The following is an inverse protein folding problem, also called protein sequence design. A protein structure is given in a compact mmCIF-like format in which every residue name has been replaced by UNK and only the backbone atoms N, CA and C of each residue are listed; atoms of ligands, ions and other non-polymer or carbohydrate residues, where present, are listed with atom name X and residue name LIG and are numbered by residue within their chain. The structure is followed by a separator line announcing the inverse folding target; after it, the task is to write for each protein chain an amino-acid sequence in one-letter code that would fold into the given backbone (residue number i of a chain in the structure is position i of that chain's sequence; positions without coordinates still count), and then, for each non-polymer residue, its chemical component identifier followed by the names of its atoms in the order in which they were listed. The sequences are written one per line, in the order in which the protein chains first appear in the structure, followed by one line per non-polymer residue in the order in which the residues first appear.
data_IF_338371007062
#
_entry.id   IF_338371007062
#
_cell.length_a   1.000
_cell.length_b   1.000
_cell.length_c   1.000
_cell.angle_alpha   90.00
_cell.angle_beta   90.00
_cell.angle_gamma   90.00
#
_symmetry.space_group_name_H-M   'P 1'
#
loop_
_entity.id
_entity.type
_entity.pdbx_description
1 polymer ?
#
# COMPACT_ATOMS: atom_id res chain seq x y z
N UNK A 1 48.01 -26.42 37.52
CA UNK A 1 47.06 -26.73 37.04
C UNK A 1 46.19 -25.69 37.62
N UNK A 2 45.92 -25.99 38.79
CA UNK A 2 44.38 -24.94 39.27
C UNK A 2 44.21 -23.39 38.97
N UNK A 3 45.53 -22.68 39.09
CA UNK A 3 45.28 -21.05 38.84
C UNK A 3 44.99 -20.97 36.86
N UNK A 4 45.57 -22.07 36.12
CA UNK A 4 45.14 -21.71 34.55
C UNK A 4 43.47 -22.19 34.35
N UNK A 5 42.91 -23.03 34.81
CA UNK A 5 41.76 -23.24 34.79
C UNK A 5 40.71 -22.49 35.45
N UNK A 6 41.31 -21.87 36.99
CA UNK A 6 40.16 -20.46 37.63
C UNK A 6 40.44 -19.28 36.06
N UNK A 7 41.43 -19.35 35.66
CA UNK A 7 41.72 -18.36 34.42
C UNK A 7 40.71 -18.31 33.42
N UNK A 8 40.58 -19.44 32.61
CA UNK A 8 39.86 -20.26 31.77
C UNK A 8 38.61 -20.32 31.98
N UNK A 9 38.03 -20.41 33.21
CA UNK A 9 36.44 -20.35 34.08
C UNK A 9 35.73 -18.73 34.19
N UNK A 10 36.85 -17.79 34.39
CA UNK A 10 36.44 -16.69 34.13
C UNK A 10 36.37 -15.58 33.22
N UNK A 11 37.60 -16.22 32.44
CA UNK A 11 37.11 -15.60 30.98
C UNK A 11 36.00 -15.97 30.34
N UNK A 12 35.79 -17.37 30.26
CA UNK A 12 34.42 -18.19 29.59
C UNK A 12 33.41 -17.58 30.22
N UNK A 13 33.13 -16.68 31.48
CA UNK A 13 32.16 -16.16 32.16
C UNK A 13 31.89 -14.24 31.70
N UNK A 14 33.41 -14.08 31.88
CA UNK A 14 32.94 -12.73 30.89
C UNK A 14 32.82 -12.62 29.45
N UNK A 15 32.74 -13.74 29.19
CA UNK A 15 32.73 -13.59 27.35
C UNK A 15 31.23 -13.86 27.41
N UNK A 16 30.98 -14.85 27.91
CA UNK A 16 29.07 -15.05 28.41
C UNK A 16 28.59 -13.85 28.43
N UNK A 17 29.20 -13.18 29.82
CA UNK A 17 28.33 -11.91 30.13
C UNK A 17 28.42 -10.53 29.33
N UNK A 18 29.40 -10.54 28.72
CA UNK A 18 29.08 -9.89 27.26
C UNK A 18 28.47 -9.98 26.26
N UNK A 19 28.43 -11.24 25.51
CA UNK A 19 27.17 -11.56 24.23
C UNK A 19 25.76 -11.47 25.38
N UNK A 20 26.08 -11.83 26.25
CA UNK A 20 24.63 -11.25 26.46
C UNK A 20 23.79 -10.07 26.89
N UNK A 21 24.88 -9.05 27.57
CA UNK A 21 24.53 -7.72 27.12
C UNK A 21 24.46 -7.23 25.61
N UNK A 22 25.55 -7.52 25.33
CA UNK A 22 25.54 -7.09 23.68
C UNK A 22 23.76 -7.08 23.28
N UNK A 23 23.75 -8.85 23.08
CA UNK A 23 22.33 -9.14 22.27
C UNK A 23 20.96 -8.76 23.21
N UNK A 24 21.11 -8.01 24.44
CA UNK A 24 20.62 -7.67 24.96
C UNK A 24 20.30 -5.85 24.37
N UNK A 25 21.23 -5.37 24.49
CA UNK A 25 21.47 -4.01 23.75
C UNK A 25 20.77 -4.04 22.55
N UNK A 26 21.06 -4.75 21.14
CA UNK A 26 20.71 -5.25 20.35
C UNK A 26 18.86 -5.34 20.46
N UNK A 27 18.21 -6.36 21.27
CA UNK A 27 16.94 -6.31 21.42
C UNK A 27 16.45 -4.91 21.82
N UNK A 28 16.88 -4.12 22.82
CA UNK A 28 16.44 -2.65 22.70
C UNK A 28 16.24 -1.99 21.54
N UNK A 29 17.01 -1.88 20.52
CA UNK A 29 17.14 -1.01 19.77
C UNK A 29 16.33 -1.82 18.22
N UNK A 30 16.23 -3.09 18.75
CA UNK A 30 15.38 -3.38 17.15
C UNK A 30 13.69 -3.39 18.08
N UNK A 31 13.34 -3.58 18.87
CA UNK A 31 12.36 -3.67 19.69
C UNK A 31 11.51 -2.61 20.09
N UNK A 32 12.43 -1.24 20.43
CA UNK A 32 11.71 -0.20 20.46
C UNK A 32 11.17 -0.12 19.48
N UNK A 33 11.89 -0.06 18.33
CA UNK A 33 11.34 0.33 16.73
C UNK A 33 9.81 -0.37 16.38
N UNK A 34 10.11 -2.00 16.72
CA UNK A 34 8.98 -2.91 16.58
C UNK A 34 8.06 -2.44 17.76
N UNK A 35 8.10 -2.14 18.74
CA UNK A 35 6.75 -1.74 19.80
C UNK A 35 6.66 -0.12 19.18
N UNK A 36 7.05 0.77 18.43
CA UNK A 36 6.73 1.73 17.88
C UNK A 36 5.89 1.33 16.40
N UNK A 37 6.06 0.57 15.95
CA UNK A 37 5.23 0.11 14.26
C UNK A 37 4.23 -0.43 14.98
N UNK A 38 4.10 -1.40 15.88
CA UNK A 38 2.62 -1.22 16.51
C UNK A 38 1.85 0.06 16.71
N UNK A 39 2.12 1.10 17.73
CA UNK A 39 1.79 2.59 17.93
C UNK A 39 1.54 3.34 16.66
N UNK A 40 2.07 2.82 15.30
CA UNK A 40 1.76 3.56 14.52
C UNK A 40 0.43 3.82 13.47
N UNK A 41 -0.37 2.58 14.25
CA UNK A 41 -1.68 2.70 13.54
C UNK A 41 -2.30 3.17 14.45
N UNK A 42 -2.38 3.67 15.57
CA UNK A 42 -2.94 4.25 16.67
C UNK A 42 -2.51 5.87 16.97
N UNK A 43 -0.78 6.07 16.53
CA UNK A 43 -0.82 7.78 16.37
C UNK A 43 -0.62 8.17 15.44
N UNK A 44 -1.27 9.39 15.64
CA UNK A 44 -1.14 10.57 14.06
C UNK A 44 0.65 10.65 13.64
N UNK A 45 1.32 10.96 12.58
CA UNK A 45 2.47 11.21 12.17
C UNK A 45 2.33 12.49 12.79
N UNK A 46 1.68 13.22 12.65
CA UNK A 46 1.49 14.84 13.13
C UNK A 46 2.39 15.08 14.44
N UNK A 47 1.57 13.74 15.60
CA UNK A 47 1.99 14.07 16.82
C UNK A 47 3.51 13.01 16.87
N UNK A 48 4.33 12.11 16.04
CA UNK A 48 5.05 11.48 16.17
C UNK A 48 5.51 11.17 14.75
N UNK A 49 6.69 11.46 14.14
CA UNK A 49 7.20 11.01 13.07
C UNK A 49 7.80 9.87 13.04
N UNK A 50 8.40 9.73 14.64
CA UNK A 50 9.13 8.09 13.99
C UNK A 50 8.34 7.11 14.71
N UNK A 51 7.53 7.00 15.21
CA UNK A 51 6.04 6.19 15.03
C UNK A 51 6.04 5.75 13.94
N UNK A 52 5.53 7.02 13.14
CA UNK A 52 5.37 6.70 11.33
C UNK A 52 6.15 5.89 10.67
N UNK A 53 7.65 6.27 10.92
CA UNK A 53 8.65 6.02 9.90
C UNK A 53 9.03 4.01 10.39
N UNK A 54 8.59 4.31 11.67
CA UNK A 54 8.71 2.57 12.53
C UNK A 54 7.80 1.66 11.59
N UNK A 55 6.40 2.17 11.44
CA UNK A 55 5.58 1.69 10.97
C UNK A 55 5.96 1.01 8.91
N UNK A 56 6.53 1.51 8.71
CA UNK A 56 7.37 1.16 7.29
C UNK A 56 8.11 0.43 7.52
N UNK A 57 9.02 0.56 8.26
CA UNK A 57 10.26 -0.76 8.77
C UNK A 57 9.70 -1.42 9.58
N UNK A 58 8.47 -1.91 9.87
CA UNK A 58 7.77 -2.95 10.47
C UNK A 58 7.88 -4.47 9.70
N UNK A 59 8.27 -4.34 8.52
CA UNK A 59 8.54 -6.32 8.05
C UNK A 59 9.99 -6.11 8.55
N UNK A 60 11.03 -5.80 8.56
CA UNK A 60 12.26 -5.54 8.75
C UNK A 60 12.82 -6.07 10.21
N UNK A 61 11.83 -4.80 10.95
CA UNK A 61 12.00 -5.04 12.78
C UNK A 61 11.96 -6.44 12.93
N UNK A 62 10.58 -6.70 12.65
CA UNK A 62 10.15 -8.36 12.60
C UNK A 62 10.89 -8.87 12.96
N UNK A 63 11.59 -9.05 11.16
CA UNK A 63 12.41 -10.50 10.64
C UNK A 63 13.37 -10.42 12.19
N UNK A 64 14.00 -9.16 12.52
CA UNK A 64 15.55 -9.00 12.82
C UNK A 64 14.71 -9.30 14.60
N UNK A 65 14.02 -9.36 15.19
CA UNK A 65 13.57 -9.49 16.35
C UNK A 65 13.10 -10.90 16.21
N UNK A 66 12.63 -11.67 15.31
CA UNK A 66 12.77 -13.35 15.29
C UNK A 66 13.76 -13.59 15.25
N UNK A 67 14.97 -13.11 14.87
CA UNK A 67 16.59 -13.17 14.65
C UNK A 67 16.89 -13.81 16.12
N UNK A 68 16.64 -12.44 16.69
CA UNK A 68 17.08 -12.16 18.29
C UNK A 68 15.87 -12.93 18.68
N UNK A 69 14.87 -13.10 18.84
CA UNK A 69 14.29 -14.12 19.60
C UNK A 69 15.10 -15.73 19.48
N UNK A 70 15.27 -16.14 18.56
CA UNK A 70 15.93 -17.25 18.19
C UNK A 70 17.47 -17.91 19.12
N UNK A 71 17.77 -16.73 18.78
CA UNK A 71 19.46 -16.32 19.39
C UNK A 71 19.50 -16.38 21.32
N UNK A 72 18.15 -15.91 21.72
CA UNK A 72 17.97 -15.86 23.03
C UNK A 72 17.65 -17.16 23.48
N UNK A 73 17.44 -18.36 22.71
CA UNK A 73 17.47 -19.71 22.82
C UNK A 73 18.43 -20.52 23.59
N UNK A 74 19.70 -20.09 22.80
CA UNK A 74 21.40 -20.10 22.89
C UNK A 74 21.61 -19.47 24.23
N UNK A 75 21.90 -18.38 24.17
CA UNK A 75 22.50 -17.45 24.89
C UNK A 75 21.87 -17.02 26.52
N UNK A 76 20.42 -16.79 26.52
CA UNK A 76 19.67 -16.69 28.02
C UNK A 76 18.40 -16.80 27.77
N UNK A 77 17.38 -17.89 27.50
CA UNK A 77 16.27 -18.08 27.18
C UNK A 77 15.02 -17.66 27.92
N UNK A 78 15.65 -16.89 29.45
CA UNK A 78 14.62 -16.09 30.05
C UNK A 78 14.53 -14.66 29.49
N UNK A 79 15.29 -14.38 28.49
CA UNK A 79 14.90 -13.23 27.61
C UNK A 79 14.57 -13.08 26.78
N UNK A 80 13.88 -14.27 26.01
CA UNK A 80 13.25 -15.03 24.76
C UNK A 80 11.61 -13.89 25.09
N UNK A 81 11.21 -14.23 26.32
CA UNK A 81 9.58 -12.87 26.70
C UNK A 81 10.05 -12.02 25.96
N UNK A 82 10.81 -11.23 25.84
CA UNK A 82 10.94 -9.93 25.36
C UNK A 82 10.15 -10.00 24.25
N UNK A 83 11.28 -10.80 23.13
CA UNK A 83 11.20 -11.07 21.63
C UNK A 83 9.62 -11.41 21.45
N UNK A 84 9.23 -12.44 22.50
CA UNK A 84 8.10 -13.23 22.33
C UNK A 84 6.89 -12.21 22.14
N UNK A 85 6.98 -11.24 23.83
CA UNK A 85 5.94 -10.80 23.53
C UNK A 85 5.57 -9.31 22.27
N UNK A 86 6.84 -9.06 21.82
CA UNK A 86 6.73 -7.90 21.25
C UNK A 86 6.25 -8.48 19.45
N UNK A 87 6.41 -10.13 19.32
CA UNK A 87 5.85 -10.67 18.09
C UNK A 87 4.20 -10.99 18.31
N UNK A 88 3.67 -11.01 19.74
CA UNK A 88 2.67 -11.64 20.31
C UNK A 88 1.67 -9.81 19.98
N UNK A 89 2.59 -9.06 20.11
CA UNK A 89 1.50 -7.83 20.08
C UNK A 89 1.16 -7.40 18.84
N UNK A 90 2.24 -7.32 17.79
CA UNK A 90 2.21 -7.38 16.44
C UNK A 90 1.50 -8.80 15.18
N UNK A 91 1.21 -9.03 16.10
CA UNK A 91 0.01 -10.51 15.55
C UNK A 91 -1.50 -9.82 14.63
N UNK A 92 -1.96 -8.95 14.60
CA UNK A 92 -2.37 -8.38 13.98
C UNK A 92 -1.91 -7.77 12.55
N UNK A 93 -0.70 -6.81 13.44
CA UNK A 93 -0.01 -6.09 11.85
C UNK A 93 0.84 -7.25 10.91
N UNK A 94 1.28 -8.63 11.47
CA UNK A 94 1.42 -9.51 10.81
C UNK A 94 0.82 -9.66 9.90
N UNK A 95 -0.99 -10.29 10.46
CA UNK A 95 -1.65 -10.67 9.66
C UNK A 95 -1.99 -9.60 8.24
N UNK A 96 -2.14 -8.41 8.98
CA UNK A 96 -2.11 -7.23 7.15
C UNK A 96 -1.13 -7.31 6.24
N UNK A 97 -0.03 -7.99 6.88
CA UNK A 97 1.29 -8.07 5.89
C UNK A 97 1.05 -9.42 5.17
N UNK A 98 0.95 -10.49 5.62
CA UNK A 98 1.12 -11.79 5.46
C UNK A 98 0.04 -12.92 5.52
N UNK A 99 -0.75 -13.24 4.30
CA UNK A 99 -1.82 -14.19 4.62
C UNK A 99 -1.03 -15.60 4.35
N UNK A 100 -1.19 -16.11 5.43
CA UNK A 100 -1.11 -17.96 5.23
C UNK A 100 -2.13 -18.98 4.67
N UNK A 101 -3.23 -18.23 5.12
CA UNK A 101 -4.17 -18.92 4.01
C UNK A 101 -4.48 -18.76 3.02
N UNK A 102 -4.77 -20.38 2.43
CA UNK A 102 -5.23 -20.41 0.90
C UNK A 102 -6.32 -19.16 0.00
N UNK A 103 -5.92 -18.79 -0.98
CA UNK A 103 -7.73 -18.15 -1.87
C UNK A 103 -8.16 -19.05 -1.69
N UNK A 104 -9.51 -18.54 -1.25
CA UNK A 104 -10.90 -19.06 -1.20
C UNK A 104 -11.32 -18.54 -2.27
N UNK A 105 -12.14 -19.41 -3.70
CA UNK A 105 -12.75 -19.27 -4.56
C UNK A 105 -13.75 -19.69 -4.31
N UNK A 106 -15.06 -18.77 -4.95
CA UNK A 106 -16.00 -18.97 -4.36
C UNK A 106 -16.56 -20.54 -5.83
N UNK A 107 -17.14 -21.33 -5.18
CA UNK A 107 -17.85 -22.82 -5.75
C UNK A 107 -18.39 -22.08 -7.08
N UNK A 108 -19.61 -21.64 -6.67
CA UNK A 108 -20.65 -20.94 -7.99
C UNK A 108 -21.13 -19.74 -6.86
N UNK A 109 -20.87 -18.69 -7.87
CA UNK A 109 -21.62 -17.03 -6.90
C UNK A 109 -22.24 -16.44 -8.00
N UNK A 110 -23.49 -16.44 -8.17
CA UNK A 110 -24.79 -15.50 -8.86
C UNK A 110 -24.70 -14.42 -8.65
N UNK A 111 -24.29 -14.76 -7.59
CA UNK A 111 -24.68 -12.68 -6.48
C UNK A 111 -23.34 -12.03 -6.35
N UNK A 112 -21.59 -12.48 -7.21
CA UNK A 112 -20.57 -11.94 -6.62
C UNK A 112 -20.65 -10.90 -7.71
N UNK A 113 -19.71 -9.73 -7.15
CA UNK A 113 -19.08 -8.52 -8.17
C UNK A 113 -17.85 -8.92 -8.15
N UNK A 114 -17.36 -8.57 -9.53
CA UNK A 114 -16.12 -8.89 -9.41
C UNK A 114 -15.03 -6.88 -9.45
N UNK A 115 -14.62 -6.61 -8.24
CA UNK A 115 -13.85 -5.88 -8.61
C UNK A 115 -12.74 -5.49 -8.60
N UNK A 116 -12.14 -4.50 -9.30
CA UNK A 116 -10.28 -4.59 -9.78
C UNK A 116 -10.23 -2.66 -9.39
N UNK A 117 -9.02 -2.76 -8.40
CA UNK A 117 -8.22 -1.20 -8.40
C UNK A 117 -6.97 -1.77 -8.90
N UNK A 118 -6.74 0.05 -9.80
CA UNK A 118 -5.64 -0.43 -10.69
C UNK A 118 -4.89 1.00 -10.58
N UNK A 119 -3.71 1.37 -9.83
CA UNK A 119 -3.01 2.44 -10.51
C UNK A 119 -2.51 2.62 -11.84
N UNK A 120 -2.69 2.83 -12.98
CA UNK A 120 -2.36 2.29 -14.15
C UNK A 120 -1.16 3.66 -14.72
N UNK A 121 -0.81 4.06 -13.70
CA UNK A 121 0.28 4.87 -14.03
C UNK A 121 0.88 5.55 -15.61
N UNK A 122 -0.29 6.00 -15.62
CA UNK A 122 -0.76 6.77 -16.94
C UNK A 122 -0.86 5.80 -17.91
N UNK A 123 -0.94 4.92 -17.92
CA UNK A 123 -1.15 3.99 -18.81
C UNK A 123 0.70 3.39 -19.57
N UNK A 124 1.98 3.76 -18.99
CA UNK A 124 3.02 3.90 -19.35
C UNK A 124 3.28 4.95 -20.50
N UNK A 125 2.69 5.74 -20.56
CA UNK A 125 3.00 7.21 -21.40
C UNK A 125 3.90 7.67 -21.23
N UNK A 126 4.65 8.02 -20.37
CA UNK A 126 6.27 8.13 -19.91
C UNK A 126 6.94 7.13 -20.06
N UNK A 127 7.51 6.10 -20.37
CA UNK A 127 8.36 4.89 -20.65
C UNK A 127 9.56 6.07 -21.76
N UNK A 128 10.63 5.66 -20.87
CA UNK A 128 11.68 6.68 -21.91
C UNK A 128 12.17 5.82 -23.25
N UNK A 129 11.76 4.93 -23.38
CA UNK A 129 11.90 3.36 -24.42
C UNK A 129 10.78 3.96 -25.74
N UNK A 130 11.17 4.60 -27.03
CA UNK A 130 10.52 4.98 -27.65
C UNK A 130 9.47 3.77 -28.57
N UNK A 131 10.49 2.65 -28.64
CA UNK A 131 9.35 0.84 -29.29
C UNK A 131 9.00 0.61 -28.10
N UNK A 132 8.69 1.01 -26.98
CA UNK A 132 7.58 0.55 -26.01
C UNK A 132 6.44 1.23 -25.70
N UNK A 133 6.52 2.65 -26.50
CA UNK A 133 5.18 3.51 -26.27
C UNK A 133 4.19 2.96 -26.65
N UNK A 134 3.20 3.18 -26.16
CA UNK A 134 1.71 2.17 -26.04
C UNK A 134 1.78 0.76 -26.05
N UNK A 135 2.82 0.10 -25.86
CA UNK A 135 2.78 -1.13 -25.26
C UNK A 135 2.03 -1.80 -23.58
N UNK A 136 2.27 -0.81 -22.77
CA UNK A 136 2.03 -0.50 -21.36
C UNK A 136 0.07 -0.52 -21.31
N UNK A 137 -0.05 0.42 -22.61
CA UNK A 137 -1.57 0.39 -22.74
C UNK A 137 -2.42 -0.78 -23.37
N UNK A 138 -1.78 -1.47 -23.97
CA UNK A 138 -2.30 -2.80 -24.52
C UNK A 138 -2.08 -3.80 -23.78
N UNK A 139 -0.82 -3.76 -23.15
CA UNK A 139 -1.34 -5.11 -21.68
C UNK A 139 -2.00 -4.70 -20.49
N UNK A 140 -2.69 -3.52 -20.72
CA UNK A 140 -3.93 -3.02 -19.87
C UNK A 140 -4.64 -3.46 -20.41
N UNK A 141 -5.28 -3.23 -21.65
CA UNK A 141 -6.42 -3.78 -21.93
C UNK A 141 -6.68 -5.03 -22.37
N UNK A 142 -5.44 -5.77 -22.42
CA UNK A 142 -6.04 -7.32 -23.00
C UNK A 142 -5.61 -8.35 -21.19
N UNK A 143 -5.22 -7.91 -19.93
CA UNK A 143 -5.36 -7.72 -18.70
C UNK A 143 -6.94 -7.84 -18.23
N UNK A 144 -7.95 -5.98 -18.63
CA UNK A 144 -9.12 -6.25 -18.21
C UNK A 144 -9.68 -7.31 -18.87
N UNK A 145 -9.70 -7.21 -20.65
CA UNK A 145 -10.24 -8.20 -21.45
C UNK A 145 -10.22 -9.47 -21.07
N UNK A 146 -9.45 -10.13 -20.49
CA UNK A 146 -9.52 -11.49 -19.79
C UNK A 146 -10.00 -11.55 -18.71
N UNK A 147 -9.94 -10.43 -17.28
CA UNK A 147 -10.50 -10.62 -16.27
C UNK A 147 -11.64 -10.44 -15.99
N UNK A 148 -11.91 -9.58 -16.82
CA UNK A 148 -13.81 -9.13 -17.33
C UNK A 148 -14.60 -8.22 -15.68
N UNK A 149 -13.49 -7.69 -14.90
CA UNK A 149 -14.08 -6.87 -13.80
C UNK A 149 -15.16 -6.48 -14.19
N UNK A 150 -16.04 -6.69 -12.93
CA UNK A 150 -17.60 -5.56 -13.11
C UNK A 150 -17.62 -4.28 -12.68
N UNK A 151 -16.33 -4.17 -11.99
CA UNK A 151 -16.04 -3.18 -11.48
C UNK A 151 -14.81 -2.51 -11.12
N UNK A 152 -14.18 -1.70 -11.75
CA UNK A 152 -12.72 -0.82 -11.54
C UNK A 152 -12.78 0.66 -11.53
N UNK A 153 -12.14 0.48 -10.43
CA UNK A 153 -10.99 1.79 -9.97
C UNK A 153 -9.94 1.77 -10.60
N UNK A 154 -9.65 3.20 -11.24
CA UNK A 154 -8.10 3.60 -11.93
C UNK A 154 -7.67 4.60 -11.20
N UNK A 155 -6.55 4.43 -11.06
CA UNK A 155 -5.76 5.57 -10.41
C UNK A 155 -4.36 6.03 -11.32
N UNK A 156 -4.06 7.27 -11.40
CA UNK A 156 -3.33 7.57 -12.83
C UNK A 156 -3.96 7.53 -14.26
N UNK A 157 -5.27 8.22 -13.98
CA UNK A 157 -5.84 7.49 -15.55
C UNK A 157 -5.34 8.75 -15.89
N UNK A 158 -5.00 8.59 -17.62
CA UNK A 158 -4.90 9.58 -18.78
C UNK A 158 -6.14 10.12 -19.35
N UNK A 159 -6.11 10.96 -19.94
CA UNK A 159 -7.01 11.14 -20.86
C UNK A 159 -6.67 11.85 -21.54
N UNK A 160 -6.22 11.29 -22.96
CA UNK A 160 -5.94 12.48 -24.15
C UNK A 160 -7.41 12.92 -24.84
N UNK A 161 -7.86 13.98 -24.87
CA UNK A 161 -8.91 14.28 -25.19
C UNK A 161 -9.15 14.74 -26.94
N UNK A 162 -7.78 15.22 -27.12
CA UNK A 162 -7.60 15.44 -28.38
C UNK A 162 -7.06 14.68 -29.46
N UNK A 163 -6.58 13.63 -28.89
CA UNK A 163 -6.17 12.43 -29.57
C UNK A 163 -5.24 12.56 -29.99
N UNK A 164 -4.75 13.74 -30.22
CA UNK A 164 -2.54 13.80 -30.27
C UNK A 164 -1.94 13.06 -30.55
N UNK A 165 -2.13 11.78 -29.41
CA UNK A 165 -0.84 10.67 -28.99
C UNK A 165 -1.40 9.30 -29.42
N UNK A 166 -2.58 9.78 -30.15
CA UNK A 166 -3.47 7.82 -30.52
C UNK A 166 -3.60 7.45 -29.10
N UNK A 167 -4.31 7.93 -28.29
CA UNK A 167 -4.61 7.34 -26.43
C UNK A 167 -5.78 7.44 -26.46
N UNK A 168 -6.78 6.61 -27.63
CA UNK A 168 -8.23 6.14 -26.80
C UNK A 168 -8.51 5.58 -25.73
N UNK A 169 -8.47 6.28 -23.98
CA UNK A 169 -8.40 5.30 -23.22
C UNK A 169 -9.72 5.12 -22.67
N UNK A 170 -10.59 5.74 -22.64
CA UNK A 170 -12.08 5.52 -22.39
C UNK A 170 -12.99 4.74 -23.00
N UNK A 171 -13.04 4.89 -24.40
CA UNK A 171 -13.78 3.98 -25.54
C UNK A 171 -13.05 2.76 -25.73
N UNK A 172 -11.80 2.70 -25.90
CA UNK A 172 -10.88 1.60 -25.65
C UNK A 172 -11.29 0.75 -24.29
N UNK A 173 -11.86 1.36 -22.86
CA UNK A 173 -11.92 0.46 -21.80
C UNK A 173 -12.96 0.48 -21.68
N UNK A 174 -14.11 1.02 -22.37
CA UNK A 174 -15.66 0.67 -22.70
C UNK A 174 -15.92 -0.68 -23.22
N UNK A 175 -15.28 -0.33 -24.71
CA UNK A 175 -15.17 -1.33 -25.71
C UNK A 175 -14.83 -2.69 -25.35
N UNK A 176 -13.10 -2.80 -24.61
CA UNK A 176 -12.82 -4.16 -23.90
C UNK A 176 -13.95 -4.71 -22.85
N UNK A 177 -14.08 -4.10 -21.74
CA UNK A 177 -15.24 -4.12 -20.87
C UNK A 177 -16.83 -4.37 -21.27
N UNK A 178 -16.73 -4.65 -22.67
CA UNK A 178 -18.27 -5.04 -23.10
C UNK A 178 -19.38 -3.34 -22.54
N UNK A 179 -18.51 -2.42 -22.39
CA UNK A 179 -19.94 -1.68 -21.77
C UNK A 179 -20.32 -0.47 -22.72
N UNK A 180 -21.84 0.10 -22.14
CA UNK A 180 -22.17 1.06 -23.19
C UNK A 180 -21.43 2.39 -23.44
N UNK A 181 -21.56 3.43 -24.24
CA UNK A 181 -21.16 4.92 -24.46
C UNK A 181 -21.97 5.48 -23.59
N UNK A 182 -22.38 5.43 -22.42
CA UNK A 182 -22.77 6.28 -21.72
C UNK A 182 -22.60 6.70 -20.55
N UNK A 183 -22.10 7.83 -19.86
CA UNK A 183 -21.58 8.00 -18.22
C UNK A 183 -22.77 7.55 -17.52
N UNK A 184 -23.81 6.78 -17.25
CA UNK A 184 -24.30 6.18 -16.37
C UNK A 184 -23.63 4.63 -16.22
N UNK A 185 -22.53 4.46 -16.73
CA UNK A 185 -21.57 3.51 -16.62
C UNK A 185 -20.40 3.35 -16.20
N UNK A 186 -19.74 5.00 -16.67
CA UNK A 186 -18.50 5.46 -15.87
C UNK A 186 -18.06 6.71 -15.22
N UNK A 187 -17.59 6.99 -14.51
CA UNK A 187 -17.43 8.15 -13.51
C UNK A 187 -15.62 8.44 -13.76
N UNK A 188 -15.52 9.68 -14.29
CA UNK A 188 -14.15 10.07 -14.71
C UNK A 188 -13.82 11.90 -13.91
N UNK A 189 -12.73 12.03 -13.06
CA UNK A 189 -12.22 13.53 -12.18
C UNK A 189 -11.02 13.69 -12.66
N UNK A 190 -10.60 14.62 -13.17
CA UNK A 190 -9.53 15.46 -13.93
C UNK A 190 -9.29 16.77 -12.40
N UNK A 191 -8.89 16.49 -11.76
CA UNK A 191 -8.68 17.65 -10.75
C UNK A 191 -7.13 18.60 -11.36
N UNK A 192 -6.79 17.87 -12.63
CA UNK A 192 -5.10 18.79 -13.25
C UNK A 192 -5.12 18.41 -15.08
N UNK A 193 -5.29 19.33 -15.77
CA UNK A 193 -5.05 19.56 -17.15
C UNK A 193 -3.87 20.17 -17.68
N UNK A 194 -3.51 19.66 -18.49
CA UNK A 194 -2.25 20.10 -19.87
C UNK A 194 -3.01 20.62 -20.74
N UNK A 195 -3.00 22.01 -21.05
CA UNK A 195 -3.19 22.48 -22.35
C UNK A 195 -4.73 22.47 -22.57
N UNK A 196 -5.58 22.05 -21.69
CA UNK A 196 -6.70 21.30 -22.08
C UNK A 196 -6.85 20.14 -22.81
N UNK A 197 -5.84 19.46 -22.72
CA UNK A 197 -6.24 18.22 -24.25
C UNK A 197 -5.29 17.24 -23.12
N UNK A 198 -4.35 17.23 -22.24
CA UNK A 198 -4.06 15.95 -21.50
C UNK A 198 -4.94 16.47 -19.93
N UNK A 199 -5.60 14.90 -19.28
CA UNK A 199 -6.18 15.02 -17.89
C UNK A 199 -5.22 13.76 -17.88
N UNK A 200 -5.46 13.97 -16.08
CA UNK A 200 -4.63 13.40 -15.33
C UNK A 200 -5.71 13.27 -13.85
N UNK A 201 -6.05 11.95 -13.80
CA UNK A 201 -6.92 11.63 -12.35
C UNK A 201 -7.28 10.89 -12.24
N UNK A 202 -8.65 10.36 -11.77
CA UNK A 202 -9.35 9.22 -11.44
C UNK A 202 -10.40 8.96 -12.04
N UNK A 203 -10.74 7.67 -12.60
CA UNK A 203 -12.02 6.76 -13.30
C UNK A 203 -12.57 5.28 -12.27
N UNK A 204 -13.84 5.50 -12.16
CA UNK A 204 -14.38 4.27 -12.14
C UNK A 204 -15.54 4.02 -13.43
N UNK A 205 -15.05 2.59 -13.66
CA UNK A 205 -16.02 1.92 -14.67
C UNK A 205 -16.38 0.72 -14.12
N UNK A 206 -18.01 0.86 -14.58
CA UNK A 206 -18.49 -0.43 -14.07
C UNK A 206 -19.65 -1.07 -15.10
N UNK A 207 -20.14 -2.04 -15.17
CA UNK A 207 -21.25 -2.87 -15.30
C UNK A 207 -22.98 -2.26 -14.71
N UNK A 208 -22.60 -2.08 -13.83
CA UNK A 208 -24.43 -1.46 -13.13
C UNK A 208 -24.16 -0.37 -13.32
N UNK A 209 -25.32 0.47 -12.97
CA UNK A 209 -26.01 1.94 -13.81
C UNK A 209 -25.83 2.52 -12.56
N UNK A 210 -24.54 3.75 -12.50
CA UNK A 210 -24.45 4.86 -11.73
C UNK A 210 -25.60 5.77 -11.53
N UNK A 211 -25.96 5.90 -10.37
CA UNK A 211 -27.26 6.98 -9.76
C UNK A 211 -26.80 8.13 -9.20
N UNK A 212 -25.93 8.24 -8.96
CA UNK A 212 -25.32 9.33 -8.46
C UNK A 212 -23.39 9.09 -8.75
N UNK A 213 -23.16 10.27 -8.29
CA UNK A 213 -21.45 10.49 -8.39
C UNK A 213 -20.53 11.47 -7.44
N UNK A 214 -19.70 11.65 -7.49
CA UNK A 214 -19.20 13.04 -7.13
C UNK A 214 -17.91 12.79 -6.87
N UNK A 215 -16.93 14.10 -6.40
CA UNK A 215 -15.75 14.07 -5.21
C UNK A 215 -15.43 14.37 -4.42
N UNK A 216 -14.56 14.02 -4.10
CA UNK A 216 -14.43 14.18 -2.13
C UNK A 216 -12.90 14.70 -2.54
N UNK A 217 -12.57 16.14 -2.62
CA UNK A 217 -11.26 16.90 -2.45
C UNK A 217 -10.40 16.91 -1.08
N UNK A 218 -9.26 15.99 -1.59
CA UNK A 218 -8.64 15.72 -0.26
C UNK A 218 -7.67 16.95 0.00
N UNK A 219 -6.98 17.28 -0.82
CA UNK A 219 -6.12 18.29 -0.91
C UNK A 219 -6.45 19.58 -2.11
N UNK A 220 -6.82 20.51 -1.74
CA UNK A 220 -7.27 22.06 -2.23
C UNK A 220 -5.90 22.19 -4.02
N UNK A 221 -6.12 21.70 -5.31
CA UNK A 221 -5.15 22.22 -6.57
C UNK A 221 -4.56 20.87 -6.83
N UNK A 222 -4.83 19.51 -6.08
CA UNK A 222 -3.90 18.13 -5.94
C UNK A 222 -4.26 17.23 -7.14
N UNK A 223 -3.76 16.32 -7.62
CA UNK A 223 -4.17 15.30 -7.97
C UNK A 223 -4.24 13.88 -6.88
N UNK A 224 -4.30 14.30 -5.50
CA UNK A 224 -4.80 13.41 -4.47
C UNK A 224 -6.01 13.64 -4.14
N UNK A 225 -6.98 12.56 -4.55
CA UNK A 225 -8.44 13.06 -4.50
C UNK A 225 -9.12 11.89 -4.29
N UNK A 226 -10.28 11.75 -3.95
CA UNK A 226 -11.35 11.02 -3.87
C UNK A 226 -12.50 10.86 -4.50
N UNK A 227 -13.03 10.02 -5.44
CA UNK A 227 -14.18 10.07 -6.74
C UNK A 227 -14.84 8.90 -6.07
N UNK A 228 -16.31 8.70 -5.50
CA UNK A 228 -17.22 7.83 -5.90
C UNK A 228 -18.27 8.14 -6.81
N UNK A 229 -18.64 6.83 -6.67
CA UNK A 229 -20.01 6.68 -7.59
C UNK A 229 -21.16 5.54 -6.79
N UNK A 230 -22.37 5.62 -6.97
CA UNK A 230 -23.43 5.45 -6.67
C UNK A 230 -23.95 4.37 -7.33
N UNK A 231 -23.68 2.92 -7.22
CA UNK A 231 -23.98 1.68 -8.27
C UNK A 231 -25.13 1.51 -8.03
N UNK A 232 -26.20 1.32 -8.88
CA UNK A 232 -27.64 0.35 -8.59
C UNK A 232 -27.07 -1.25 -8.66
N UNK A 233 -27.20 -2.44 -7.56
CA UNK A 233 -27.10 -3.59 -7.42
C UNK A 233 -28.51 -4.48 -7.00
N UNK A 234 -29.30 -4.94 -8.34
CA UNK A 234 -30.41 -5.67 -7.78
C UNK A 234 -31.40 -4.12 -7.04
N UNK A 235 -32.35 -4.62 -6.20
CA UNK A 235 -32.76 -3.23 -4.52
C UNK A 235 -31.81 -2.22 -4.10
N UNK A 236 -30.83 -3.10 -3.91
CA UNK A 236 -29.49 -1.96 -3.79
C UNK A 236 -28.55 -1.06 -3.81
N UNK A 237 -28.04 0.08 -3.19
CA UNK A 237 -27.18 1.03 -3.63
C UNK A 237 -25.84 0.86 -2.82
N UNK A 238 -24.94 0.42 -3.76
CA UNK A 238 -23.45 0.56 -3.02
C UNK A 238 -22.86 1.58 -3.51
N UNK A 239 -22.14 2.25 -2.68
CA UNK A 239 -20.93 3.49 -2.96
C UNK A 239 -19.41 2.56 -3.12
N UNK A 240 -18.72 2.91 -4.50
CA UNK A 240 -17.57 2.68 -5.19
C UNK A 240 -16.56 4.03 -4.83
N UNK A 241 -16.19 3.88 -3.78
CA UNK A 241 -14.72 5.20 -3.80
C UNK A 241 -13.53 4.59 -4.68
N UNK A 242 -12.83 5.47 -5.80
CA UNK A 242 -11.18 5.32 -6.29
C UNK A 242 -10.57 6.54 -5.64
N UNK A 243 -9.69 5.71 -4.59
CA UNK A 243 -8.97 6.80 -4.52
C UNK A 243 -7.54 6.77 -3.98
N UNK A 244 -7.20 8.00 -4.56
CA UNK A 244 -5.37 8.11 -4.45
C UNK A 244 -5.05 8.96 -3.57
N UNK A 245 -4.48 8.30 -2.27
CA UNK A 245 -3.33 9.33 -1.42
C UNK A 245 -2.26 9.97 -2.01
N UNK A 246 -1.71 10.73 -0.61
CA UNK A 246 -0.32 11.92 -1.52
C UNK A 246 0.87 10.46 -1.68
N UNK A 247 1.46 10.32 -2.47
CA UNK A 247 2.59 10.22 -2.79
C UNK A 247 3.88 10.40 -2.35
N UNK A 248 4.77 9.57 -2.13
CA UNK A 248 6.05 10.36 -1.48
C UNK A 248 6.98 11.31 -2.61
N UNK A 249 6.64 11.37 -4.07
CA UNK A 249 7.34 12.08 -4.95
C UNK A 249 8.59 11.89 -4.71
N UNK A 250 8.81 10.85 -4.71
CA UNK A 250 10.79 10.48 -5.01
C UNK A 250 10.74 10.65 -6.59
N UNK A 251 12.07 11.68 -6.97
CA UNK A 251 12.56 11.99 -7.98
C UNK A 251 13.76 10.91 -8.31
N UNK A 252 14.19 10.92 -9.57
CA UNK A 252 15.53 10.02 -9.86
C UNK A 252 16.42 10.55 -8.57
N UNK A 253 17.12 11.15 -8.44
CA UNK A 253 18.43 10.87 -7.52
C UNK A 253 17.65 10.57 -6.35
N UNK A 254 16.37 10.61 -5.68
CA UNK A 254 16.07 9.44 -4.79
C UNK A 254 16.22 8.39 -4.81
N UNK A 255 15.57 7.71 -6.10
CA UNK A 255 16.11 6.49 -6.74
C UNK A 255 17.43 5.77 -6.49
N UNK A 256 18.27 6.93 -7.22
CA UNK A 256 19.91 6.47 -7.80
C UNK A 256 20.36 6.37 -6.42
N UNK A 257 19.50 7.20 -5.21
CA UNK A 257 20.27 7.26 -3.43
C UNK A 257 20.09 5.67 -3.15
N UNK A 258 18.76 5.49 -2.83
CA UNK A 258 18.78 4.08 -2.90
C UNK A 258 19.31 3.04 -3.56
N UNK A 259 19.99 2.67 -4.59
CA UNK A 259 20.09 1.91 -5.19
C UNK A 259 21.80 2.20 -4.57
N UNK A 260 22.38 3.46 -4.27
CA UNK A 260 23.52 4.08 -3.99
C UNK A 260 24.14 3.24 -2.01
N UNK A 261 22.59 3.32 -1.43
CA UNK A 261 22.97 2.99 -0.40
C UNK A 261 23.80 1.47 -0.04
N UNK A 262 22.96 0.56 -1.25
CA UNK A 262 23.65 -0.89 -0.94
C UNK A 262 25.58 -0.93 -1.63
N UNK A 263 25.80 -0.07 -2.31
CA UNK A 263 26.90 -0.26 -2.72
C UNK A 263 28.18 1.47 -2.25
N UNK A 264 28.21 2.23 -1.77
CA UNK A 264 28.62 3.12 -1.50
C UNK A 264 28.70 3.82 0.50
N UNK A 265 28.52 3.63 1.57
CA UNK A 265 28.21 3.76 2.60
C UNK A 265 28.98 5.21 2.95
N UNK A 266 30.48 5.06 2.05
CA UNK A 266 31.13 6.07 2.69
C UNK A 266 31.23 7.81 1.57
N UNK A 267 30.24 8.07 0.79
CA UNK A 267 29.54 8.96 0.29
C UNK A 267 28.95 10.39 1.20
N UNK A 268 30.40 11.37 1.46
CA UNK A 268 29.95 12.11 1.88
C UNK A 268 28.57 13.33 1.64
N UNK A 269 28.08 13.06 0.36
CA UNK A 269 26.80 13.28 0.35
C UNK A 269 25.14 12.46 0.38
N UNK A 270 25.59 11.08 0.82
CA UNK A 270 24.95 9.90 1.50
C UNK A 270 23.58 10.78 2.40
N UNK A 271 24.40 11.72 3.68
CA UNK A 271 23.55 12.09 4.70
C UNK A 271 22.21 13.42 4.40
N UNK A 272 23.01 14.40 3.61
CA UNK A 272 22.34 15.37 2.47
C UNK A 272 21.00 14.59 1.33
N UNK A 273 20.91 13.71 0.79
CA UNK A 273 20.28 13.08 0.23
C UNK A 273 19.07 12.41 0.84
N UNK A 274 19.84 11.68 2.30
CA UNK A 274 19.01 10.74 3.41
C UNK A 274 18.12 11.47 3.79
N UNK A 275 18.52 12.37 4.25
CA UNK A 275 18.14 13.63 4.85
C UNK A 275 16.45 14.17 3.94
N UNK A 276 16.64 14.01 2.82
CA UNK A 276 15.89 14.78 1.74
C UNK A 276 14.34 13.54 1.44
N UNK A 277 14.80 12.28 1.88
CA UNK A 277 13.85 11.39 1.68
C UNK A 277 12.64 11.11 2.81
N UNK A 278 13.63 11.44 3.87
CA UNK A 278 13.22 11.30 5.50
C UNK A 278 12.24 12.55 5.78
N UNK A 279 12.64 13.49 4.93
CA UNK A 279 11.38 15.07 4.70
C UNK A 279 10.66 14.70 3.85
N UNK A 280 10.96 14.33 2.63
CA UNK A 280 9.98 14.07 1.58
C UNK A 280 8.56 12.94 2.30
N UNK A 281 8.91 11.78 3.34
CA UNK A 281 8.42 10.83 4.12
C UNK A 281 7.68 11.74 4.86
N UNK A 282 7.91 12.53 5.83
CA UNK A 282 7.68 13.02 7.00
C UNK A 282 6.40 14.11 6.52
N UNK A 283 6.54 14.69 5.13
CA UNK A 283 5.58 15.47 4.67
C UNK A 283 4.60 14.68 4.09
N UNK A 284 4.70 13.48 3.73
CA UNK A 284 3.83 12.55 3.36
C UNK A 284 2.93 11.54 4.35
N UNK A 285 3.61 11.61 5.18
CA UNK A 285 2.55 10.96 5.96
C UNK A 285 1.92 12.05 7.07
N UNK A 286 1.81 13.37 6.97
CA UNK A 286 0.96 14.37 7.27
C UNK A 286 -0.50 14.74 6.71
N UNK A 287 0.31 14.81 5.68
CA UNK A 287 -0.66 14.96 4.63
C UNK A 287 -1.61 13.47 4.30
N UNK A 288 -1.26 12.34 4.38
CA UNK A 288 -1.95 11.71 4.15
C UNK A 288 -3.22 11.13 5.57
N UNK A 289 -2.23 11.82 6.45
CA UNK A 289 -3.28 11.69 8.35
C UNK A 289 -4.70 12.87 7.55
N UNK A 290 -4.42 14.05 7.05
CA UNK A 290 -5.59 14.85 7.10
C UNK A 290 -6.53 14.47 5.60
N UNK A 291 -5.74 13.81 4.61
CA UNK A 291 -6.56 13.35 3.35
C UNK A 291 -7.86 12.26 4.10
N UNK A 292 -7.02 11.44 5.25
CA UNK A 292 -7.98 10.10 5.55
C UNK A 292 -8.68 10.99 6.51
N UNK A 293 -8.60 11.67 7.05
CA UNK A 293 -9.56 12.40 8.11
C UNK A 293 -10.78 13.23 7.19
N UNK A 294 -10.59 13.79 6.33
CA UNK A 294 -11.69 14.60 5.30
C UNK A 294 -11.90 13.25 5.01
N UNK A 295 -11.63 12.29 4.17
CA UNK A 295 -12.00 11.35 3.30
C UNK A 295 -13.02 10.31 4.42
N UNK A 296 -12.79 10.03 5.58
CA UNK A 296 -13.43 9.29 6.73
C UNK A 296 -14.61 10.04 7.13
N UNK A 297 -14.56 11.89 7.30
CA UNK A 297 -15.94 12.61 7.32
C UNK A 297 -17.18 12.48 6.22
N UNK A 298 -16.55 11.77 4.77
CA UNK A 298 -17.76 12.01 4.08
C UNK A 298 -17.88 10.10 4.05
N UNK A 299 -17.58 9.43 4.55
CA UNK A 299 -17.40 8.03 4.73
C UNK A 299 -18.87 8.09 5.39
N UNK A 300 -18.33 8.39 7.01
CA UNK A 300 -19.01 8.19 7.75
C UNK A 300 -21.05 9.20 7.61
N UNK A 301 -20.82 9.62 6.58
CA UNK A 301 -21.98 10.54 6.09
C UNK A 301 -22.90 9.48 4.86
N UNK A 302 -22.18 8.57 4.68
CA UNK A 302 -22.75 8.12 3.68
C UNK A 302 -23.55 6.67 4.19
N UNK A 303 -24.78 6.07 3.85
CA UNK A 303 -25.97 5.01 4.59
C UNK A 303 -25.60 3.87 3.74
N UNK A 304 -25.19 3.94 2.33
CA UNK A 304 -24.83 2.84 1.65
C UNK A 304 -24.25 1.94 2.27
N UNK A 305 -23.68 0.43 1.46
CA UNK A 305 -22.68 -0.12 1.86
C UNK A 305 -21.58 0.65 1.00
N UNK A 306 -20.27 0.62 1.31
CA UNK A 306 -19.20 1.19 0.56
C UNK A 306 -18.29 0.10 0.40
N UNK A 307 -17.53 0.15 -0.83
CA UNK A 307 -16.41 -0.31 -1.06
C UNK A 307 -15.37 0.67 -1.39
N UNK A 308 -14.35 0.47 -0.90
CA UNK A 308 -12.94 1.41 -0.94
C UNK A 308 -11.93 0.50 -1.93
N UNK A 309 -11.55 1.31 -3.30
CA UNK A 309 -10.63 0.61 -3.83
C UNK A 309 -9.51 2.10 -4.14
N UNK A 310 -8.22 1.52 -3.78
CA UNK A 310 -7.77 2.69 -4.37
C UNK A 310 -6.43 2.63 -3.59
N UNK A 311 -5.08 3.53 -4.35
CA UNK A 311 -3.56 3.91 -3.72
C UNK A 311 -3.74 4.60 -2.30
N UNK A 312 -3.52 3.71 -1.39
CA UNK A 312 -3.31 4.97 -0.30
C UNK A 312 -2.08 5.37 -0.43
N UNK A 313 -0.53 4.69 -0.90
CA UNK A 313 0.77 4.94 -0.71
C UNK A 313 1.21 5.14 0.54
N UNK A 314 0.40 4.23 1.60
CA UNK A 314 1.34 3.38 2.70
C UNK A 314 0.99 2.36 3.29
N UNK A 315 1.44 1.23 4.19
CA UNK A 315 1.77 0.33 4.17
C UNK A 315 0.73 -0.19 4.80
N UNK A 316 0.28 -1.54 5.58
CA UNK A 316 -0.58 -1.69 6.17
C UNK A 316 -0.47 -1.52 7.93
N UNK A 317 0.93 -1.62 7.96
CA UNK A 317 1.13 -1.03 9.85
C UNK A 317 0.81 1.07 9.95
N UNK A 318 0.63 1.36 8.56
CA UNK A 318 0.59 2.96 9.05
C UNK A 318 -1.16 3.44 9.55
N UNK A 319 -0.67 4.68 10.38
CA UNK A 319 -2.01 5.33 10.46
C UNK A 319 -2.88 5.34 9.55
N UNK A 320 -2.87 6.13 8.19
CA UNK A 320 -3.63 6.30 7.41
C UNK A 320 -4.89 4.85 6.66
N UNK A 321 -4.25 3.55 6.34
CA UNK A 321 -4.66 2.36 6.21
C UNK A 321 -5.80 2.04 7.72
N UNK A 322 -4.86 2.09 8.67
CA UNK A 322 -5.80 1.96 9.99
C UNK A 322 -6.78 2.46 10.64
N UNK A 323 -6.97 3.97 10.47
CA UNK A 323 -8.54 4.93 10.05
C UNK A 323 -8.67 4.20 9.64
N UNK A 324 -8.93 4.01 7.83
CA UNK A 324 -9.97 3.26 7.24
C UNK A 324 -10.43 2.06 7.18
N UNK A 325 -9.56 1.10 7.99
CA UNK A 325 -9.94 -0.20 8.11
C UNK A 325 -10.63 -0.48 9.05
N UNK A 326 -10.64 0.52 10.48
CA UNK A 326 -11.76 0.32 11.63
C UNK A 326 -13.02 -0.52 11.32
N UNK A 327 -13.59 0.73 9.54
CA UNK A 327 -15.36 0.01 9.61
C UNK A 327 -14.88 -1.04 8.91
N UNK A 328 -14.11 -1.06 7.99
CA UNK A 328 -14.17 -2.27 7.16
C UNK A 328 -13.46 -3.53 6.80
N UNK A 329 -13.74 -4.63 6.40
CA UNK A 329 -12.82 -5.39 5.65
C UNK A 329 -11.46 -5.03 5.15
N UNK A 330 -10.67 -6.18 5.00
CA UNK A 330 -9.90 -5.97 4.04
C UNK A 330 -9.79 -7.27 2.99
N UNK A 331 -10.14 -6.88 1.84
CA UNK A 331 -10.16 -8.22 0.69
C UNK A 331 -8.71 -9.00 0.98
N UNK A 332 -7.66 -8.67 1.18
CA UNK A 332 -6.42 -9.50 1.23
C UNK A 332 -6.16 -10.49 2.28
N UNK A 333 -6.72 -9.72 3.98
CA UNK A 333 -7.17 -10.45 5.07
C UNK A 333 -7.97 -11.32 4.86
N UNK A 334 -9.02 -11.32 4.12
CA UNK A 334 -9.99 -12.42 4.19
C UNK A 334 -9.84 -13.60 3.10
N UNK A 335 -8.83 -12.98 2.13
CA UNK A 335 -9.17 -14.26 0.98
C UNK A 335 -8.30 -14.04 0.35
N UNK A 336 -7.23 -13.70 0.82
CA UNK A 336 -5.96 -13.31 0.03
C UNK A 336 -4.57 -14.18 0.28
N UNK A 337 -3.55 -14.54 -0.37
CA UNK A 337 -2.16 -15.19 -0.29
C UNK A 337 -0.69 -14.49 -0.23
N UNK A 338 -0.28 -14.76 0.98
CA UNK A 338 1.03 -13.99 0.53
C UNK A 338 1.54 -12.98 1.70
N UNK A 339 2.03 -12.18 0.60
CA UNK A 339 2.55 -10.81 1.10
C UNK A 339 1.55 -9.65 0.14
N UNK A 340 0.67 -10.07 -0.73
CA UNK A 340 0.24 -9.05 -1.30
C UNK A 340 0.20 -7.91 -1.98
N UNK A 341 1.88 -7.76 -2.59
CA UNK A 341 2.71 -6.99 -2.66
C UNK A 341 2.42 -6.28 -3.51
N UNK A 342 1.93 -4.78 -4.02
CA UNK A 342 1.30 -4.16 -5.30
C UNK A 342 2.30 -3.32 -5.65
N UNK A 343 3.41 -2.63 -4.85
CA UNK A 343 4.56 -1.59 -5.51
C UNK A 343 5.65 -2.33 -5.36
N UNK A 344 6.11 -2.07 -6.49
CA UNK A 344 7.45 -2.91 -6.96
C UNK A 344 8.19 -1.98 -7.63
N UNK A 345 9.17 -0.89 -6.62
CA UNK A 345 10.19 -0.31 -6.81
C UNK A 345 11.36 -0.85 -7.00
N UNK A 346 12.42 -0.77 -8.21
CA UNK A 346 13.44 -1.04 -8.09
C UNK A 346 14.67 -0.63 -6.87
N UNK A 347 14.85 0.13 -6.45
CA UNK A 347 15.64 0.72 -5.33
C UNK A 347 15.22 0.94 -3.70
N UNK A 348 13.81 0.62 -3.41
CA UNK A 348 13.24 0.65 -2.66
C UNK A 348 12.26 -0.52 -2.11
N UNK A 349 12.39 -1.25 -0.88
CA UNK A 349 11.02 -1.87 -0.28
C UNK A 349 9.67 -1.93 -1.08
N UNK A 350 10.19 -3.44 -1.07
CA UNK A 350 8.37 -3.53 -1.55
C UNK A 350 7.12 -3.60 -0.91
N UNK A 351 6.17 -2.86 -0.97
CA UNK A 351 4.88 -3.05 -0.12
C UNK A 351 3.78 -3.16 -0.90
N UNK A 352 2.75 -3.83 0.15
CA UNK A 352 1.57 -3.41 -0.71
C UNK A 352 1.10 -1.59 -0.20
N UNK A 353 0.62 -0.99 -1.06
CA UNK A 353 0.04 0.03 -0.82
C UNK A 353 -1.42 0.41 -1.35
N UNK A 354 -1.98 -0.73 -2.07
CA UNK A 354 -3.18 -0.22 -2.84
C UNK A 354 -4.36 -1.61 -2.45
N UNK A 355 -5.25 -1.25 -1.98
CA UNK A 355 -6.26 -1.76 -1.25
C UNK A 355 -7.43 -1.88 -1.78
N UNK A 356 -8.19 -3.03 -1.23
CA UNK A 356 -9.83 -2.69 -1.65
C UNK A 356 -10.58 -3.47 -0.29
N UNK A 357 -11.11 -1.88 0.62
CA UNK A 357 -11.77 -2.55 1.79
C UNK A 357 -13.05 -2.44 1.51
N UNK A 358 -14.39 -3.17 2.07
CA UNK A 358 -15.31 -3.23 1.77
C UNK A 358 -16.44 -3.67 3.28
N UNK A 359 -17.51 -2.77 2.65
CA UNK A 359 -18.86 -3.01 3.83
C UNK A 359 -18.40 -4.39 4.71
N UNK A 360 -18.69 -4.49 6.21
CA UNK A 360 -18.95 -5.87 6.52
C UNK A 360 -19.94 -6.78 6.58
N UNK A 361 -21.14 -6.05 6.01
CA UNK A 361 -22.36 -7.06 5.42
C UNK A 361 -21.66 -7.71 3.83
N UNK A 362 -20.42 -7.71 3.61
CA UNK A 362 -20.60 -8.35 2.09
C UNK A 362 -19.19 -9.59 2.79
N UNK A 363 -18.85 -10.41 1.91
CA UNK A 363 -17.95 -11.48 2.38
C UNK A 363 -17.02 -11.19 1.22
N UNK A 364 -15.09 -11.32 1.24
CA UNK A 364 -14.55 -11.62 0.39
C UNK A 364 -14.71 -12.55 -0.13
N UNK A 365 -13.76 -13.03 -1.74
CA UNK A 365 -13.78 -14.33 -2.07
C UNK A 365 -12.51 -14.29 -3.03
N UNK A 366 -11.61 -14.79 -3.10
CA UNK A 366 -10.46 -14.51 -4.27
C UNK A 366 -9.50 -13.51 -4.56
N UNK A 367 -9.48 -12.85 -3.40
CA UNK A 367 -8.44 -11.33 -4.01
C UNK A 367 -6.87 -11.93 -4.41
N UNK A 368 -7.09 -11.68 -5.44
CA UNK A 368 -5.35 -11.86 -5.93
C UNK A 368 -4.18 -10.89 -6.50
N UNK A 369 -3.02 -10.39 -5.82
CA UNK A 369 -2.42 -9.57 -6.82
C UNK A 369 -1.59 -9.91 -8.13
N UNK A 370 -1.80 -8.80 -9.10
CA UNK A 370 -1.38 -9.00 -10.54
C UNK A 370 0.12 -8.49 -10.30
N UNK A 371 1.48 -9.17 -10.53
CA UNK A 371 2.67 -8.44 -10.90
C UNK A 371 3.06 -9.11 -12.39
N UNK A 372 2.33 -9.62 -12.86
CA UNK A 372 2.46 -10.15 -14.30
C UNK A 372 2.60 -8.70 -15.84
N UNK A 373 2.31 -7.72 -15.32
CA UNK A 373 2.02 -7.12 -16.08
C UNK A 373 2.71 -5.45 -15.39
N UNK A 374 3.95 -5.56 -15.41
CA UNK A 374 5.01 -4.44 -15.21
C UNK A 374 4.87 -3.04 -16.70
N UNK A 375 4.09 -2.55 -15.40
CA UNK A 375 3.64 -0.72 -16.42
C UNK A 375 4.87 0.13 -16.08
#
# INVERSE_FOLDING_TARGET
MAYRNKKKKRKKSQFRRFLYVALLAINILVGLPLLFSFLAQYIPPSTSKYVAFSGIAFPYLLVANCIICFLWIFVRYQYLIISLTLILLNTNTIDKHYQFKGVEKPQKCAQCIKVMSYNVRLFDLYNPTPSEFGKGKEKIFNYLKIEKPDIVCFQEYFLDKGNKLNFFTTDSILSTLELQNDERYYYQYFPNNLRNEYFYGLAIFTKYRIVNNGVVELEKGSNNIAIYADIKYRSDTIRIYSIHLTSIHLDKIDYETGKYFSQNLNDPNLSKKTKNIYLKLDVAFKKRELQVKMLKNHIDSCRFPIILCGDFNDTPASYAYNQLAKKFKDTFRESGQGEGITYHGDAFPQYRIDYILYDKRYKSYGHTVTNSIKV
#
